data_IF_736652088015
#
_entry.id   IF_736652088015
#
_cell.length_a   1.000
_cell.length_b   1.000
_cell.length_c   1.000
_cell.angle_alpha   90.00
_cell.angle_beta   90.00
_cell.angle_gamma   90.00
#
_symmetry.space_group_name_H-M   'P 1'
#
loop_
_entity.id
_entity.type
_entity.pdbx_description
1 polymer ?
#
# COMPACT_ATOMS: atom_id res chain seq x y z
N UNK A 1 -39.68 38.07 52.77
CA UNK A 1 -39.07 38.88 52.26
C UNK A 1 -37.66 38.16 51.54
N UNK A 2 -38.12 36.89 50.19
CA UNK A 2 -36.53 36.86 50.48
C UNK A 2 -35.57 37.22 49.15
N UNK A 3 -34.00 37.13 49.31
CA UNK A 3 -33.46 37.91 48.47
C UNK A 3 -33.36 37.36 47.28
N UNK A 4 -33.48 38.22 45.85
CA UNK A 4 -33.17 37.51 44.62
C UNK A 4 -31.85 37.36 44.69
N UNK A 5 -31.26 36.29 44.35
CA UNK A 5 -30.02 36.30 44.07
C UNK A 5 -29.67 36.38 42.47
N UNK A 6 -29.11 37.47 42.02
CA UNK A 6 -28.75 37.92 40.52
C UNK A 6 -27.53 36.97 39.90
N UNK A 7 -27.89 35.87 39.33
CA UNK A 7 -26.69 35.03 38.95
C UNK A 7 -25.97 35.35 37.67
N UNK A 8 -24.79 36.08 37.75
CA UNK A 8 -24.17 36.82 36.53
C UNK A 8 -24.01 35.93 35.85
N UNK A 9 -24.02 34.88 34.74
CA UNK A 9 -23.69 34.38 33.82
C UNK A 9 -22.65 35.27 33.00
N UNK A 10 -21.31 35.08 33.50
CA UNK A 10 -20.04 35.21 33.02
C UNK A 10 -19.48 34.00 31.78
N UNK A 11 -20.24 34.77 30.33
CA UNK A 11 -20.03 34.31 29.07
C UNK A 11 -18.43 34.34 28.89
N UNK A 12 -17.88 33.50 29.56
CA UNK A 12 -16.52 33.08 28.80
C UNK A 12 -16.00 33.08 27.28
N UNK A 13 -16.23 34.48 26.92
CA UNK A 13 -15.65 34.53 25.26
C UNK A 13 -14.31 33.87 25.42
N UNK A 14 -13.69 32.49 24.94
CA UNK A 14 -12.58 32.07 24.49
C UNK A 14 -12.26 32.34 23.48
N UNK A 15 -11.45 34.27 23.42
CA UNK A 15 -11.00 34.26 22.48
C UNK A 15 -10.44 33.15 21.73
N UNK A 16 -10.09 32.08 20.96
CA UNK A 16 -9.00 31.82 20.19
C UNK A 16 -7.89 32.63 19.83
N UNK A 17 -7.26 32.92 20.18
CA UNK A 17 -5.91 33.79 19.53
C UNK A 17 -5.45 32.90 18.53
N UNK A 18 -5.86 33.35 17.68
CA UNK A 18 -5.07 32.82 16.08
C UNK A 18 -3.79 33.48 16.19
N UNK A 19 -2.78 32.65 16.85
CA UNK A 19 -1.39 32.82 16.45
C UNK A 19 -0.82 33.14 14.94
N UNK A 20 -1.73 34.07 14.27
CA UNK A 20 -1.61 34.63 12.81
C UNK A 20 0.12 34.62 12.77
N UNK A 21 1.26 33.20 11.85
CA UNK A 21 2.40 33.50 11.82
C UNK A 21 1.89 35.05 10.49
N UNK A 22 2.80 35.54 10.96
CA UNK A 22 2.86 36.93 10.07
C UNK A 22 3.08 36.73 8.61
N UNK A 23 2.27 36.21 7.70
CA UNK A 23 2.35 36.71 6.55
C UNK A 23 2.21 35.36 5.45
N UNK A 24 1.61 34.08 6.02
CA UNK A 24 0.99 33.35 5.32
C UNK A 24 -0.56 33.04 5.12
N UNK A 25 -0.84 33.52 3.75
CA UNK A 25 -2.03 33.32 3.16
C UNK A 25 -3.19 32.31 3.25
N UNK A 26 -3.89 32.09 4.32
CA UNK A 26 -4.75 30.67 4.26
C UNK A 26 -5.06 30.36 3.00
N UNK A 27 -5.17 29.05 2.35
CA UNK A 27 -5.52 28.67 1.08
C UNK A 27 -6.70 27.75 1.44
N UNK A 28 -6.22 26.94 2.56
CA UNK A 28 -7.37 25.47 2.75
C UNK A 28 -7.42 25.31 3.98
N UNK A 29 -9.15 25.04 4.38
CA UNK A 29 -9.00 24.87 5.76
C UNK A 29 -10.10 23.25 5.85
N UNK A 30 -9.30 22.84 6.40
CA UNK A 30 -9.81 21.14 6.94
C UNK A 30 -10.55 20.98 8.19
N UNK A 31 -11.56 20.98 8.18
CA UNK A 31 -12.04 21.14 9.99
C UNK A 31 -11.25 22.27 10.94
N UNK A 32 -10.99 21.95 11.11
CA UNK A 32 -9.98 22.82 12.47
C UNK A 32 -8.99 23.29 11.93
N UNK A 33 -7.92 22.91 11.22
CA UNK A 33 -6.88 22.83 10.59
C UNK A 33 -6.77 23.55 9.07
N UNK A 34 -5.99 24.54 9.41
CA UNK A 34 -5.21 25.31 8.07
C UNK A 34 -4.03 25.43 7.57
N UNK A 35 -4.32 25.28 5.94
CA UNK A 35 -2.65 25.26 5.20
C UNK A 35 -2.83 26.54 4.52
N UNK A 36 -1.68 27.36 4.67
CA UNK A 36 -1.60 28.33 4.06
C UNK A 36 -0.61 28.20 2.59
N UNK A 37 -0.43 29.16 2.19
CA UNK A 37 -0.14 29.06 0.95
C UNK A 37 1.39 28.50 0.53
N UNK A 38 2.26 28.82 1.50
CA UNK A 38 3.87 28.72 1.36
C UNK A 38 3.40 27.14 1.75
N UNK A 39 3.02 26.20 2.77
CA UNK A 39 2.41 25.28 3.40
C UNK A 39 2.17 24.13 1.94
N UNK A 40 1.42 24.82 1.37
CA UNK A 40 0.93 24.26 0.09
C UNK A 40 1.95 24.05 -1.21
N UNK A 41 2.39 25.45 -1.14
CA UNK A 41 3.17 25.07 -2.26
C UNK A 41 4.85 24.23 -1.93
N UNK A 42 4.94 24.16 -0.84
CA UNK A 42 5.66 23.07 -0.22
C UNK A 42 5.48 21.75 -0.65
N UNK A 43 4.50 21.27 -0.60
CA UNK A 43 3.67 19.92 -0.88
C UNK A 43 3.64 19.55 -2.45
N UNK A 44 3.12 20.80 -3.16
CA UNK A 44 2.99 21.00 -4.43
C UNK A 44 4.00 20.78 -5.28
N UNK A 45 5.61 21.32 -4.84
CA UNK A 45 6.61 21.18 -5.23
C UNK A 45 7.28 19.46 -4.88
N UNK A 46 6.55 19.09 -4.17
CA UNK A 46 7.29 17.26 -3.76
C UNK A 46 6.18 16.40 -4.49
N UNK A 47 5.46 17.00 -5.41
CA UNK A 47 4.34 15.88 -5.91
C UNK A 47 4.55 15.85 -7.45
N UNK A 48 3.88 14.46 -7.91
CA UNK A 48 3.87 14.30 -9.27
C UNK A 48 3.06 14.84 -10.08
N UNK A 49 1.72 15.36 -9.58
CA UNK A 49 0.44 15.95 -10.14
C UNK A 49 0.35 17.31 -10.22
N UNK A 50 0.37 17.75 -11.77
CA UNK A 50 0.45 17.94 -12.35
C UNK A 50 -1.10 19.09 -12.61
N UNK A 51 -1.88 18.14 -12.44
CA UNK A 51 -3.35 19.30 -11.85
C UNK A 51 -3.40 19.90 -10.74
N UNK A 52 -3.67 20.90 -10.94
CA UNK A 52 -3.65 22.00 -9.41
C UNK A 52 -5.33 21.81 -8.41
N UNK A 53 -6.04 21.20 -9.59
CA UNK A 53 -7.42 20.85 -9.03
C UNK A 53 -7.30 19.73 -8.48
N UNK A 54 -6.59 18.76 -8.98
CA UNK A 54 -6.83 17.18 -8.63
C UNK A 54 -5.49 17.46 -7.03
N UNK A 55 -4.30 18.02 -7.76
CA UNK A 55 -3.93 18.00 -6.31
C UNK A 55 -4.22 18.83 -4.84
N UNK A 56 -4.77 19.94 -5.05
CA UNK A 56 -5.26 20.20 -3.71
C UNK A 56 -6.58 19.41 -3.37
N UNK A 57 -7.24 19.10 -3.95
CA UNK A 57 -8.07 17.88 -3.29
C UNK A 57 -7.54 16.69 -2.52
N UNK A 58 -6.43 16.39 -3.45
CA UNK A 58 -5.93 15.22 -2.70
C UNK A 58 -5.02 15.88 -1.24
N UNK A 59 -4.21 16.80 -1.28
CA UNK A 59 -4.11 17.49 -0.38
C UNK A 59 -5.54 17.55 0.61
N UNK A 60 -6.61 18.01 0.82
CA UNK A 60 -7.41 17.78 1.62
C UNK A 60 -7.60 16.65 1.60
N UNK A 61 -7.68 15.81 1.60
CA UNK A 61 -8.22 14.15 1.69
C UNK A 61 -7.18 13.98 2.60
N UNK A 62 -5.76 14.31 2.66
CA UNK A 62 -4.69 13.82 3.48
C UNK A 62 -4.84 14.50 4.31
N UNK A 63 -4.95 15.74 4.88
CA UNK A 63 -5.61 16.44 6.02
C UNK A 63 -6.38 15.69 6.50
N UNK A 64 -7.83 15.62 5.83
CA UNK A 64 -8.41 14.55 6.69
C UNK A 64 -8.15 13.76 7.20
N UNK A 65 -7.74 12.58 6.57
CA UNK A 65 -6.75 11.07 7.56
C UNK A 65 -5.84 11.30 8.39
N UNK A 66 -5.19 12.87 8.33
CA UNK A 66 -4.20 12.91 9.59
C UNK A 66 -5.54 13.48 10.90
N UNK A 67 -5.94 14.14 10.67
CA UNK A 67 -7.42 14.17 11.88
C UNK A 67 -7.89 13.34 12.21
N UNK A 68 -8.61 12.06 11.28
CA UNK A 68 -9.09 11.30 11.80
C UNK A 68 -8.03 10.56 12.89
N UNK A 69 -6.51 10.19 12.13
CA UNK A 69 -5.46 9.46 12.80
C UNK A 69 -5.05 10.22 14.21
N UNK A 70 -5.12 11.61 14.31
CA UNK A 70 -5.21 12.18 16.16
C UNK A 70 -6.44 11.91 16.67
N UNK A 71 -7.83 12.03 16.18
CA UNK A 71 -9.14 11.95 17.00
C UNK A 71 -9.19 10.33 17.30
N UNK A 72 -8.61 9.54 16.38
CA UNK A 72 -8.44 7.66 17.20
C UNK A 72 -6.69 8.04 18.18
N UNK A 73 -6.05 8.85 18.62
CA UNK A 73 -5.35 8.61 19.69
C UNK A 73 -4.28 8.22 18.73
N UNK A 74 -3.94 7.87 17.36
CA UNK A 74 -2.91 6.79 16.85
C UNK A 74 -1.60 7.89 16.93
N UNK A 75 -1.47 9.37 16.89
CA UNK A 75 -0.19 10.31 17.65
C UNK A 75 -0.07 9.88 19.17
N UNK A 76 -0.17 9.22 19.91
CA UNK A 76 -0.29 9.20 21.11
C UNK A 76 0.44 7.35 21.42
N UNK A 77 0.17 6.45 19.90
CA UNK A 77 0.53 5.46 20.46
C UNK A 77 2.71 5.24 20.48
N UNK A 78 3.26 4.25 20.99
CA UNK A 78 4.90 4.43 21.17
C UNK A 78 5.41 4.50 20.32
N UNK A 79 4.57 3.35 18.70
CA UNK A 79 5.06 2.95 17.90
C UNK A 79 5.44 4.16 16.87
N UNK A 80 3.85 4.79 17.20
CA UNK A 80 4.33 6.11 16.34
C UNK A 80 5.49 7.26 16.59
N UNK A 81 5.26 7.59 17.96
CA UNK A 81 6.21 8.30 18.59
C UNK A 81 7.60 7.97 18.43
N UNK A 82 7.93 6.71 18.62
CA UNK A 82 9.14 5.89 18.18
C UNK A 82 9.40 6.09 16.66
N UNK A 83 8.77 6.28 15.72
CA UNK A 83 9.29 6.41 14.63
C UNK A 83 9.10 8.05 14.33
N UNK A 84 8.35 8.54 14.95
CA UNK A 84 8.53 10.25 14.66
C UNK A 84 9.37 10.69 15.58
N UNK A 85 10.06 10.30 16.84
CA UNK A 85 11.47 10.84 17.15
C UNK A 85 12.97 10.46 16.44
N UNK A 86 12.62 8.80 15.74
CA UNK A 86 13.46 8.58 14.80
C UNK A 86 13.84 9.76 12.95
N UNK A 87 12.93 10.18 13.06
CA UNK A 87 12.42 10.89 11.58
C UNK A 87 13.08 12.47 12.16
N UNK A 88 12.73 13.13 13.54
CA UNK A 88 13.11 13.72 13.62
C UNK A 88 14.77 13.63 13.80
N UNK A 89 15.20 12.92 14.87
CA UNK A 89 16.82 12.68 15.02
C UNK A 89 17.14 13.03 13.44
N UNK A 90 17.05 11.80 12.73
CA UNK A 90 17.65 11.76 11.62
C UNK A 90 17.63 13.05 10.58
N UNK A 91 16.66 13.94 10.92
CA UNK A 91 16.02 15.01 10.81
C UNK A 91 17.23 15.85 10.60
N UNK A 92 17.32 16.28 11.71
CA UNK A 92 18.00 17.10 12.33
C UNK A 92 19.76 17.02 12.11
N UNK A 93 20.16 15.57 12.14
CA UNK A 93 21.32 14.99 11.57
C UNK A 93 21.94 15.72 10.12
N UNK A 94 20.88 15.54 9.56
CA UNK A 94 20.97 15.75 8.53
C UNK A 94 21.52 17.46 8.08
N UNK A 95 20.45 18.28 9.04
CA UNK A 95 20.36 19.57 9.07
C UNK A 95 22.35 20.48 9.61
N UNK A 96 22.14 19.87 10.80
CA UNK A 96 23.57 20.01 11.32
C UNK A 96 24.82 19.59 10.24
N UNK A 97 24.35 18.34 9.58
CA UNK A 97 25.76 17.96 8.93
C UNK A 97 25.62 19.40 7.60
N UNK A 98 24.28 19.59 7.31
CA UNK A 98 24.20 20.95 5.78
C UNK A 98 25.01 22.15 6.64
N UNK A 99 24.95 22.48 7.53
CA UNK A 99 25.19 23.66 8.49
C UNK A 99 26.98 23.54 8.79
N UNK A 100 26.98 22.49 9.08
CA UNK A 100 28.65 22.16 9.04
C UNK A 100 29.90 22.23 8.26
N UNK A 101 28.67 22.00 6.88
CA UNK A 101 29.56 22.05 5.28
C UNK A 101 29.71 23.23 4.75
N UNK A 102 29.22 24.26 5.37
CA UNK A 102 28.60 25.65 4.68
C UNK A 102 30.13 26.48 4.37
N UNK A 103 31.21 25.68 4.30
CA UNK A 103 32.22 26.28 3.53
C UNK A 103 32.90 26.56 2.09
N UNK A 104 32.23 25.44 1.61
CA UNK A 104 32.56 25.43 0.25
C UNK A 104 31.88 24.58 -0.73
N UNK A 105 30.62 24.05 -0.87
CA UNK A 105 30.36 23.33 -1.85
C UNK A 105 28.86 24.33 -2.52
N UNK A 106 29.33 24.20 -4.25
CA UNK A 106 28.42 24.50 -5.23
C UNK A 106 26.83 23.16 -5.13
N UNK A 107 27.14 22.69 -4.71
CA UNK A 107 25.78 21.53 -4.04
C UNK A 107 24.79 21.84 -3.37
N UNK A 108 25.11 22.85 -2.73
CA UNK A 108 24.06 23.69 -2.07
C UNK A 108 22.88 24.20 -2.58
N UNK A 109 22.96 24.49 -3.27
CA UNK A 109 22.43 25.35 -4.61
C UNK A 109 21.62 24.33 -5.68
N UNK A 110 22.01 23.63 -5.76
CA UNK A 110 21.50 22.16 -6.93
C UNK A 110 20.32 21.65 -6.16
N UNK A 111 19.02 21.94 -7.05
CA UNK A 111 17.34 20.85 -7.15
C UNK A 111 17.93 19.97 -8.29
N UNK A 112 17.32 18.40 -7.90
CA UNK A 112 17.31 17.31 -8.83
C UNK A 112 16.30 17.03 -8.74
N UNK A 113 15.48 16.58 -10.06
CA UNK A 113 14.40 16.10 -9.88
C UNK A 113 14.85 14.27 -10.71
N UNK A 114 14.22 13.60 -10.02
CA UNK A 114 14.75 11.89 -10.43
C UNK A 114 13.56 11.30 -10.63
N UNK A 115 13.72 10.14 -11.10
CA UNK A 115 13.36 8.61 -11.32
C UNK A 115 13.92 7.83 -10.75
N UNK A 116 13.05 7.23 -9.87
CA UNK A 116 13.90 5.90 -9.36
C UNK A 116 13.20 4.89 -9.02
N UNK A 117 14.15 3.54 -9.70
CA UNK A 117 13.60 2.46 -9.39
C UNK A 117 14.16 1.52 -8.03
N UNK A 118 13.06 0.58 -7.51
CA UNK A 118 13.99 0.27 -6.16
C UNK A 118 13.38 -1.23 -6.01
N UNK A 119 14.47 -2.10 -5.72
CA UNK A 119 14.19 -3.22 -4.82
C UNK A 119 14.65 -3.03 -3.56
N UNK A 120 14.18 -2.91 -2.23
CA UNK A 120 13.83 -2.30 -1.00
C UNK A 120 14.78 -3.75 -0.40
N UNK A 121 15.79 -3.53 0.11
CA UNK A 121 15.94 -4.81 1.01
C UNK A 121 16.25 -4.67 2.54
N UNK A 122 16.08 -5.41 3.54
CA UNK A 122 15.91 -5.43 4.88
C UNK A 122 17.74 -5.03 5.16
N UNK A 123 17.91 -4.55 6.32
CA UNK A 123 19.28 -3.58 6.84
C UNK A 123 19.82 -5.31 7.25
N UNK A 124 19.53 -6.49 7.50
CA UNK A 124 19.96 -7.42 7.62
C UNK A 124 20.03 -8.86 6.69
N UNK A 125 19.68 -8.63 5.27
CA UNK A 125 19.56 -9.01 4.05
C UNK A 125 20.86 -10.01 3.78
N UNK A 126 21.17 -10.63 3.77
CA UNK A 126 22.53 -11.61 3.22
C UNK A 126 23.28 -10.68 1.74
N UNK A 127 24.25 -11.12 1.88
CA UNK A 127 24.91 -10.80 0.25
C UNK A 127 24.27 -11.58 -0.36
N UNK A 128 23.51 -13.07 -0.28
CA UNK A 128 22.85 -13.44 -1.44
C UNK A 128 21.90 -12.93 -1.85
N UNK A 129 21.09 -12.83 -1.21
CA UNK A 129 19.95 -11.72 -1.29
C UNK A 129 20.17 -10.31 -2.35
N UNK A 130 21.12 -9.50 -1.73
CA UNK A 130 21.79 -8.64 -2.21
C UNK A 130 22.48 -8.82 -3.60
N UNK A 131 23.27 -9.69 -4.01
CA UNK A 131 23.46 -9.90 -5.15
C UNK A 131 22.08 -10.39 -6.35
N UNK A 132 21.34 -11.23 -5.60
CA UNK A 132 20.07 -11.54 -6.56
C UNK A 132 19.54 -10.11 -7.08
N UNK A 133 19.47 -9.58 -6.07
CA UNK A 133 18.55 -8.16 -6.08
C UNK A 133 19.49 -7.33 -7.43
N UNK A 134 20.93 -6.98 -7.03
CA UNK A 134 21.73 -6.73 -8.20
C UNK A 134 21.34 -7.25 -9.55
N UNK A 135 21.32 -8.60 -9.89
CA UNK A 135 21.40 -9.52 -10.81
C UNK A 135 19.79 -8.89 -11.46
N UNK A 136 18.82 -8.45 -10.71
CA UNK A 136 17.26 -8.63 -11.47
C UNK A 136 17.35 -7.01 -11.79
N UNK A 137 17.87 -5.94 -11.04
CA UNK A 137 18.57 -4.95 -11.59
C UNK A 137 19.26 -4.38 -12.80
N UNK A 138 19.89 -5.41 -12.59
CA UNK A 138 20.76 -5.39 -13.86
C UNK A 138 20.31 -5.74 -15.27
N UNK A 139 19.56 -6.86 -15.07
CA UNK A 139 18.34 -7.39 -16.08
C UNK A 139 17.72 -6.19 -16.78
N UNK A 140 16.97 -5.58 -15.75
CA UNK A 140 15.86 -4.55 -15.87
C UNK A 140 16.90 -3.26 -16.99
N UNK A 141 18.27 -2.93 -16.11
CA UNK A 141 18.80 -1.94 -16.93
C UNK A 141 19.26 -2.46 -18.17
N UNK A 142 19.20 -3.09 -18.34
CA UNK A 142 19.86 -3.61 -19.90
C UNK A 142 18.32 -3.47 -20.88
N UNK A 143 17.11 -3.60 -20.20
CA UNK A 143 16.01 -3.03 -21.29
C UNK A 143 15.43 -1.42 -20.92
N UNK A 144 15.97 -0.73 -20.00
CA UNK A 144 16.16 0.96 -20.49
C UNK A 144 16.79 1.70 -21.38
N UNK A 145 15.69 2.44 -22.08
CA UNK A 145 16.75 3.52 -22.95
C UNK A 145 16.17 4.91 -22.35
N UNK A 146 17.47 5.50 -22.85
CA UNK A 146 17.09 6.65 -22.54
C UNK A 146 16.12 7.61 -22.74
N UNK A 147 15.92 8.28 -21.51
CA UNK A 147 14.41 9.48 -22.13
C UNK A 147 13.23 8.61 -21.55
N UNK A 148 13.10 7.13 -21.58
CA UNK A 148 12.26 6.22 -20.95
C UNK A 148 11.46 6.06 -19.38
N UNK A 149 11.47 7.52 -18.96
CA UNK A 149 11.10 8.06 -17.80
C UNK A 149 9.97 8.05 -17.94
N UNK A 150 8.79 8.25 -18.50
CA UNK A 150 7.69 8.57 -18.63
C UNK A 150 6.29 7.64 -17.76
N UNK A 151 6.88 6.57 -17.73
CA UNK A 151 6.55 5.04 -17.23
C UNK A 151 6.79 5.01 -15.94
N UNK A 152 7.95 5.95 -15.39
CA UNK A 152 8.05 5.63 -13.76
C UNK A 152 7.41 6.87 -13.09
N UNK A 153 7.38 6.47 -11.31
CA UNK A 153 7.73 7.27 -10.64
C UNK A 153 8.72 8.28 -10.77
N UNK A 154 8.25 9.75 -11.20
CA UNK A 154 9.24 10.99 -10.77
C UNK A 154 9.34 11.10 -9.45
N UNK A 155 10.15 11.00 -8.41
CA UNK A 155 10.73 11.52 -6.93
C UNK A 155 10.19 12.94 -7.42
N UNK A 156 10.03 13.94 -6.11
CA UNK A 156 9.82 15.49 -6.05
C UNK A 156 11.00 15.77 -6.39
N UNK A 157 10.88 17.12 -6.34
CA UNK A 157 12.43 18.16 -6.41
C UNK A 157 13.09 17.94 -5.20
N UNK A 158 13.81 17.93 -5.08
CA UNK A 158 15.25 17.34 -3.85
C UNK A 158 16.03 18.53 -3.81
N UNK A 159 16.99 18.78 -2.84
CA UNK A 159 18.55 19.24 -3.11
C UNK A 159 18.88 18.10 -3.43
N UNK A 160 19.88 18.23 -4.09
CA UNK A 160 21.18 17.52 -3.96
C UNK A 160 21.45 16.55 -3.12
N UNK A 161 21.96 17.68 -2.01
CA UNK A 161 22.94 17.31 -0.81
C UNK A 161 22.08 16.74 0.02
N UNK A 162 20.65 16.66 0.24
CA UNK A 162 19.76 15.95 1.20
C UNK A 162 19.46 14.06 0.37
N UNK A 163 19.82 14.31 -0.59
CA UNK A 163 20.33 12.94 -1.13
C UNK A 163 21.42 11.69 -0.65
N UNK A 164 21.37 10.74 -0.35
CA UNK A 164 22.28 9.63 -0.18
C UNK A 164 23.61 9.66 -0.77
N UNK A 165 24.56 9.61 -0.15
CA UNK A 165 25.99 9.73 -0.69
C UNK A 165 25.91 8.69 -1.84
N UNK A 166 25.44 7.46 -1.48
CA UNK A 166 25.60 6.45 -2.77
C UNK A 166 24.70 7.03 -4.12
N UNK A 167 23.79 7.80 -3.80
CA UNK A 167 22.86 8.58 -5.13
C UNK A 167 23.57 9.35 -5.26
N UNK A 168 24.25 10.89 -4.28
CA UNK A 168 24.64 12.17 -5.36
C UNK A 168 26.28 11.69 -5.87
N UNK A 169 26.80 10.35 -5.90
CA UNK A 169 28.32 9.83 -6.45
C UNK A 169 27.53 8.98 -8.20
N UNK A 170 26.48 8.48 -7.65
CA UNK A 170 25.64 8.61 -9.00
C UNK A 170 25.35 9.54 -9.56
N UNK A 171 24.99 10.28 -9.34
CA UNK A 171 24.28 11.91 -9.92
C UNK A 171 25.40 12.42 -10.63
N UNK A 172 26.59 12.30 -9.94
CA UNK A 172 27.63 13.58 -10.80
C UNK A 172 28.14 12.79 -11.91
N UNK A 173 28.12 11.29 -12.32
CA UNK A 173 28.46 10.47 -13.81
C UNK A 173 27.41 10.72 -14.55
N UNK A 174 26.43 11.32 -14.39
CA UNK A 174 25.36 10.82 -15.01
C UNK A 174 25.08 12.05 -16.17
N UNK A 175 24.47 12.03 -17.73
CA UNK A 175 24.03 12.52 -18.53
C UNK A 175 22.06 12.54 -17.92
N UNK A 176 22.00 14.03 -18.78
CA UNK A 176 20.29 14.19 -18.38
C UNK A 176 19.71 12.95 -18.84
N UNK A 177 18.63 11.98 -18.46
CA UNK A 177 17.70 11.38 -18.61
C UNK A 177 18.75 9.85 -18.37
N UNK A 178 20.28 9.57 -18.39
CA UNK A 178 20.42 8.26 -18.29
C UNK A 178 20.29 8.16 -17.10
N UNK A 179 20.20 6.43 -17.35
CA UNK A 179 20.29 5.95 -15.99
C UNK A 179 21.08 5.13 -15.73
N UNK A 180 21.74 5.08 -14.10
CA UNK A 180 22.52 4.62 -13.63
C UNK A 180 22.49 3.31 -13.30
N UNK A 181 23.67 2.46 -13.31
CA UNK A 181 23.58 0.90 -12.77
C UNK A 181 23.26 0.84 -11.85
N UNK A 182 22.63 -0.15 -11.32
CA UNK A 182 22.66 -0.89 -10.10
C UNK A 182 23.01 -0.63 -8.97
N UNK A 183 22.59 0.00 -8.01
CA UNK A 183 24.04 -0.07 -7.24
C UNK A 183 23.20 0.15 -5.68
N UNK A 184 23.77 -0.93 -4.24
CA UNK A 184 23.33 -0.85 -3.13
C UNK A 184 23.51 0.84 -2.50
N UNK A 185 22.34 0.96 -1.42
CA UNK A 185 22.62 2.07 -0.02
C UNK A 185 21.99 1.01 0.96
N UNK A 186 21.91 2.00 2.11
CA UNK A 186 20.90 1.07 3.18
C UNK A 186 19.38 1.31 2.78
N UNK A 187 18.95 1.30 2.27
CA UNK A 187 17.44 1.13 1.42
C UNK A 187 17.29 0.18 0.53
N UNK A 188 18.20 -0.42 0.39
CA UNK A 188 18.03 -1.36 -0.70
C UNK A 188 19.14 -1.28 -2.26
N UNK A 189 18.92 -1.78 -3.46
CA UNK A 189 19.06 -1.83 -4.72
C UNK A 189 18.19 -0.95 -5.38
N UNK A 190 19.22 -0.21 -6.01
CA UNK A 190 18.65 1.13 -6.84
C UNK A 190 19.05 1.33 -8.16
N UNK A 191 18.38 1.88 -9.19
CA UNK A 191 18.53 2.81 -10.13
C UNK A 191 17.83 3.75 -10.30
N UNK A 192 18.86 5.22 -10.80
CA UNK A 192 18.39 6.26 -10.71
C UNK A 192 18.60 7.08 -12.04
N UNK A 193 17.66 8.40 -12.58
CA UNK A 193 18.03 8.94 -13.51
C UNK A 193 17.41 10.22 -13.16
N UNK A 194 18.62 11.20 -13.51
CA UNK A 194 17.99 12.77 -13.28
C UNK A 194 16.79 13.27 -14.56
N UNK A 195 16.04 13.50 -14.20
CA UNK A 195 15.42 14.61 -15.37
C UNK A 195 15.26 16.01 -15.50
N UNK A 196 15.26 16.37 -14.55
CA UNK A 196 16.10 18.25 -14.62
C UNK A 196 16.85 18.91 -13.42
N UNK A 197 17.19 19.47 -13.38
CA UNK A 197 18.47 20.19 -12.77
C UNK A 197 18.26 21.82 -12.65
N UNK A 198 18.22 22.37 -11.37
CA UNK A 198 18.00 23.51 -11.26
C UNK A 198 19.06 24.32 -10.35
N UNK A 199 19.80 25.83 -10.30
CA UNK A 199 20.10 26.06 -9.17
C UNK A 199 19.02 27.24 -8.50
N UNK A 200 19.42 27.28 -7.46
CA UNK A 200 18.51 28.66 -6.69
C UNK A 200 19.08 29.00 -6.27
N UNK A 201 18.86 30.62 -5.63
CA UNK A 201 20.12 31.33 -5.79
C UNK A 201 19.59 31.95 -4.03
N UNK A 202 21.10 32.35 -3.45
CA UNK A 202 21.03 32.26 -1.65
C UNK A 202 20.23 33.09 -1.38
N UNK A 203 19.37 34.23 -2.04
CA UNK A 203 18.29 34.93 -0.92
C UNK A 203 17.22 34.19 -0.60
N UNK A 204 16.60 32.93 -0.66
CA UNK A 204 16.00 32.06 -0.66
C UNK A 204 16.57 31.27 0.49
N UNK A 205 17.24 31.64 1.66
CA UNK A 205 17.66 31.07 3.05
C UNK A 205 16.41 30.65 3.42
N UNK A 206 15.69 31.67 3.92
CA UNK A 206 14.54 31.53 4.85
C UNK A 206 13.13 30.59 4.15
N UNK A 207 13.22 30.70 2.69
CA UNK A 207 12.47 29.96 2.38
C UNK A 207 12.86 28.20 1.92
N UNK A 208 13.92 28.08 1.97
CA UNK A 208 14.41 26.81 1.83
C UNK A 208 14.42 26.58 3.14
N UNK A 209 14.73 27.30 4.46
CA UNK A 209 14.16 26.77 5.97
C UNK A 209 12.72 26.17 6.45
N UNK A 210 11.96 27.08 6.13
CA UNK A 210 10.57 26.97 5.67
C UNK A 210 10.05 25.85 5.31
N UNK A 211 10.62 25.71 4.32
CA UNK A 211 10.44 24.40 3.50
C UNK A 211 10.89 22.86 4.22
N UNK A 212 11.98 23.42 4.68
CA UNK A 212 12.82 22.24 5.90
C UNK A 212 11.86 21.82 6.63
N UNK A 213 11.14 22.76 7.36
CA UNK A 213 9.80 22.49 8.48
C UNK A 213 8.67 22.06 7.86
N UNK A 214 8.17 22.15 6.87
CA UNK A 214 7.07 22.06 6.07
C UNK A 214 7.21 20.66 5.68
N UNK A 215 8.10 19.83 5.07
CA UNK A 215 8.42 18.62 4.31
C UNK A 215 8.82 17.46 6.07
N UNK A 216 8.82 17.99 7.08
CA UNK A 216 9.44 17.18 8.34
C UNK A 216 8.15 17.03 8.66
N UNK A 217 7.34 17.70 8.91
CA UNK A 217 5.57 17.78 8.82
C UNK A 217 4.66 17.29 8.21
N UNK A 218 5.08 17.48 7.17
CA UNK A 218 4.66 16.29 5.62
C UNK A 218 4.97 14.72 6.44
N UNK A 219 6.48 14.44 6.06
CA UNK A 219 6.73 13.36 6.92
C UNK A 219 6.01 12.38 7.99
N UNK A 220 5.94 13.35 9.44
CA UNK A 220 5.50 13.11 10.39
C UNK A 220 4.11 12.69 9.90
N UNK A 221 3.17 13.42 9.33
CA UNK A 221 2.00 13.51 9.11
C UNK A 221 1.44 11.99 8.01
N UNK A 222 2.39 11.63 7.48
CA UNK A 222 2.39 10.67 6.50
C UNK A 222 2.61 9.59 7.45
N UNK A 223 3.36 9.38 8.12
CA UNK A 223 3.52 7.73 9.35
C UNK A 223 2.43 8.38 10.12
N UNK A 224 1.52 8.93 10.19
CA UNK A 224 0.35 9.16 11.19
C UNK A 224 -0.90 8.39 10.02
N UNK A 225 -0.86 9.03 8.84
CA UNK A 225 -1.66 8.28 8.00
C UNK A 225 -1.26 7.30 7.24
N UNK A 226 -0.19 6.49 7.66
CA UNK A 226 0.31 5.10 7.24
C UNK A 226 -0.37 4.54 8.18
N UNK A 227 -0.10 5.15 9.93
CA UNK A 227 -0.55 4.26 11.34
C UNK A 227 -2.27 4.29 11.17
N UNK A 228 -2.93 5.08 10.41
CA UNK A 228 -4.71 5.02 10.10
C UNK A 228 -4.98 3.70 9.29
N UNK A 229 -4.48 3.79 8.46
CA UNK A 229 -4.25 2.88 7.58
C UNK A 229 -3.82 1.09 7.89
N UNK A 230 -3.30 1.21 8.42
CA UNK A 230 -2.53 0.04 9.33
C UNK A 230 -3.77 -0.51 10.60
N UNK A 231 -3.75 0.64 10.72
CA UNK A 231 -5.28 0.51 12.09
C UNK A 231 -6.77 -0.08 11.47
N UNK A 232 -6.82 0.41 10.11
CA UNK A 232 -8.33 -0.10 9.72
C UNK A 232 -7.59 -1.62 9.41
N UNK A 233 -6.47 -1.74 8.85
CA UNK A 233 -6.03 -3.09 8.24
C UNK A 233 -6.51 -3.99 9.61
N UNK A 234 -6.50 -4.09 10.67
CA UNK A 234 -6.59 -4.43 11.90
C UNK A 234 -7.68 -4.65 12.14
N UNK A 235 -8.43 -3.62 12.49
CA UNK A 235 -9.61 -3.96 13.20
C UNK A 235 -10.73 -3.94 12.49
N UNK A 236 -10.98 -4.41 11.32
CA UNK A 236 -11.46 -4.77 9.74
C UNK A 236 -11.63 -5.90 9.74
N UNK A 237 -13.32 -6.34 9.94
CA UNK A 237 -13.87 -8.04 9.82
C UNK A 237 -14.67 -7.89 8.56
N UNK A 238 -13.96 -9.23 7.86
CA UNK A 238 -15.28 -9.19 6.98
C UNK A 238 -16.05 -10.44 7.49
N UNK A 239 -17.53 -10.77 7.42
CA UNK A 239 -17.79 -11.71 7.35
C UNK A 239 -18.34 -12.44 6.62
N UNK A 240 -18.35 -14.11 6.68
CA UNK A 240 -19.00 -14.65 5.34
C UNK A 240 -19.81 -14.58 4.63
N UNK A 241 -21.07 -13.66 5.36
CA UNK A 241 -22.00 -13.15 4.76
C UNK A 241 -21.75 -12.10 3.83
N UNK A 242 -20.86 -11.15 4.50
CA UNK A 242 -20.08 -10.25 3.13
C UNK A 242 -19.39 -10.41 1.77
N UNK A 243 -18.81 -11.25 2.74
CA UNK A 243 -18.07 -11.88 1.38
C UNK A 243 -18.76 -12.28 0.24
N UNK A 244 -20.37 -13.28 0.58
CA UNK A 244 -20.54 -14.13 -0.22
C UNK A 244 -21.87 -12.62 -1.29
N UNK A 245 -22.15 -12.05 -0.10
CA UNK A 245 -23.00 -10.38 -1.27
C UNK A 245 -22.04 -9.93 -2.02
N UNK A 246 -20.68 -9.42 -1.54
CA UNK A 246 -19.85 -8.84 -2.86
C UNK A 246 -19.83 -9.85 -3.80
N UNK A 247 -19.37 -10.95 -3.48
CA UNK A 247 -18.71 -11.99 -4.57
C UNK A 247 -20.34 -11.81 -5.51
N UNK A 248 -21.85 -11.78 -5.15
CA UNK A 248 -22.75 -11.70 -6.01
C UNK A 248 -22.85 -10.87 -6.71
N UNK A 249 -22.19 -9.87 -6.16
CA UNK A 249 -22.28 -8.24 -6.68
C UNK A 249 -21.02 -7.96 -7.88
N UNK A 250 -20.59 -8.78 -8.03
CA UNK A 250 -18.89 -9.49 -8.48
C UNK A 250 -18.77 -9.93 -9.76
N UNK A 251 -19.47 -11.21 -9.27
CA UNK A 251 -19.67 -12.59 -9.80
C UNK A 251 -19.20 -12.46 -11.19
N UNK A 252 -19.10 -11.64 -12.01
CA UNK A 252 -18.56 -12.00 -13.27
C UNK A 252 -16.56 -11.16 -13.54
N UNK A 253 -16.32 -10.78 -12.28
CA UNK A 253 -14.92 -10.27 -12.60
C UNK A 253 -14.38 -11.73 -11.70
N UNK A 254 -15.17 -12.99 -11.32
CA UNK A 254 -14.27 -14.20 -11.12
C UNK A 254 -14.24 -15.00 -11.88
N UNK A 255 -14.93 -15.01 -13.14
CA UNK A 255 -15.00 -15.62 -14.36
C UNK A 255 -14.02 -17.07 -14.48
N UNK A 256 -13.77 -18.29 -15.07
CA UNK A 256 -12.34 -19.09 -15.35
C UNK A 256 -12.53 -18.67 -16.77
N UNK A 257 -11.28 -18.87 -17.21
CA UNK A 257 -10.93 -19.05 -18.23
C UNK A 257 -11.03 -20.60 -18.89
N UNK A 258 -10.97 -21.20 -18.09
CA UNK A 258 -11.04 -23.12 -18.17
C UNK A 258 -11.98 -23.48 -17.20
N UNK A 259 -12.23 -25.00 -17.85
CA UNK A 259 -13.26 -25.70 -16.45
C UNK A 259 -12.41 -26.04 -15.28
N UNK A 260 -13.11 -25.75 -14.36
CA UNK A 260 -12.68 -26.24 -13.08
C UNK A 260 -13.65 -28.06 -12.39
N UNK A 261 -12.65 -28.60 -11.52
CA UNK A 261 -13.43 -29.62 -10.75
C UNK A 261 -13.41 -29.81 -9.68
N UNK A 262 -14.96 -29.30 -8.70
CA UNK A 262 -15.20 -29.07 -7.61
C UNK A 262 -15.59 -30.56 -6.88
N UNK A 263 -14.47 -31.23 -5.99
CA UNK A 263 -14.91 -32.46 -5.09
C UNK A 263 -14.01 -32.99 -4.61
N UNK A 264 -13.93 -34.03 -3.92
CA UNK A 264 -12.78 -35.19 -3.73
C UNK A 264 -12.02 -36.18 -4.59
N UNK A 265 -10.76 -36.49 -4.66
CA UNK A 265 -10.04 -37.08 -4.77
C UNK A 265 -9.62 -38.58 -3.91
N UNK A 266 -10.03 -39.69 -4.14
CA UNK A 266 -10.28 -40.39 -3.47
C UNK A 266 -8.98 -41.28 -3.71
N UNK A 267 -8.17 -41.96 -2.91
CA UNK A 267 -7.30 -43.11 -3.23
C UNK A 267 -7.23 -44.20 -2.14
N UNK A 268 -7.65 -45.46 -2.87
CA UNK A 268 -8.31 -46.38 -2.13
C UNK A 268 -7.11 -48.00 -2.31
N UNK A 269 -6.95 -48.58 -0.76
CA UNK A 269 -6.49 -50.04 -1.35
C UNK A 269 -6.83 -50.95 -2.04
N UNK A 270 -8.41 -50.73 -2.22
CA UNK A 270 -9.11 -52.00 -3.00
C UNK A 270 -10.30 -51.26 -3.51
N UNK A 271 -10.91 -52.19 -4.44
CA UNK A 271 -12.20 -51.93 -4.70
C UNK A 271 -12.95 -51.77 -3.58
N UNK A 272 -13.45 -52.69 -2.94
CA UNK A 272 -14.10 -52.66 -1.81
C UNK A 272 -14.09 -51.59 -0.67
N UNK A 273 -12.92 -51.35 -0.48
CA UNK A 273 -12.81 -50.26 0.39
C UNK A 273 -13.43 -48.89 -0.37
N UNK A 274 -12.94 -48.63 -1.68
CA UNK A 274 -13.59 -47.22 -2.61
C UNK A 274 -14.56 -47.28 -2.61
N UNK A 275 -15.52 -48.66 -2.52
CA UNK A 275 -17.39 -48.63 -2.25
C UNK A 275 -17.88 -48.46 -1.30
N UNK A 276 -16.85 -49.14 -0.10
CA UNK A 276 -17.50 -48.06 1.32
C UNK A 276 -17.43 -46.74 1.72
N UNK A 277 -15.99 -46.49 1.54
CA UNK A 277 -15.87 -44.81 1.99
C UNK A 277 -16.70 -44.01 0.27
N UNK A 278 -16.74 -44.00 -0.37
CA UNK A 278 -17.97 -44.01 -1.79
C UNK A 278 -19.54 -43.75 -1.14
N UNK A 279 -19.66 -45.06 -0.23
CA UNK A 279 -21.19 -45.15 0.48
C UNK A 279 -21.71 -44.41 1.49
N UNK A 280 -20.34 -44.16 2.26
CA UNK A 280 -20.66 -43.00 3.37
C UNK A 280 -20.41 -41.66 2.72
N UNK A 281 -19.46 -41.25 2.34
CA UNK A 281 -19.36 -39.62 1.63
C UNK A 281 -20.69 -39.20 1.05
N UNK A 282 -21.39 -40.03 0.20
CA UNK A 282 -22.70 -39.78 -0.44
C UNK A 282 -23.57 -39.41 0.26
N UNK A 283 -23.35 -39.85 1.95
CA UNK A 283 -24.81 -39.35 2.98
C UNK A 283 -24.22 -37.88 3.23
N UNK A 284 -23.42 -37.11 2.82
CA UNK A 284 -22.88 -35.70 2.92
C UNK A 284 -22.92 -35.02 2.50
N UNK A 285 -23.48 -33.70 2.09
CA UNK A 285 -23.27 -32.64 1.25
C UNK A 285 -21.34 -32.36 1.06
N UNK A 286 -21.32 -32.07 -0.11
CA UNK A 286 -20.47 -31.84 -0.64
C UNK A 286 -18.84 -30.65 0.38
N UNK A 287 -19.61 -29.71 0.90
CA UNK A 287 -18.95 -28.90 2.09
C UNK A 287 -18.84 -29.28 3.17
N UNK A 288 -19.18 -30.66 3.78
CA UNK A 288 -19.33 -31.20 4.71
C UNK A 288 -18.17 -32.76 4.51
N UNK A 289 -17.41 -33.09 3.17
CA UNK A 289 -16.77 -34.38 3.66
C UNK A 289 -15.45 -34.58 3.80
N UNK A 290 -15.03 -33.34 4.52
CA UNK A 290 -13.83 -33.14 4.88
C UNK A 290 -13.97 -33.98 6.59
N UNK A 291 -15.27 -33.06 7.13
CA UNK A 291 -15.81 -33.44 8.43
C UNK A 291 -16.36 -34.83 8.15
N UNK A 292 -17.14 -35.27 7.83
CA UNK A 292 -17.70 -36.59 6.85
C UNK A 292 -16.05 -37.63 7.54
N UNK A 293 -14.83 -37.61 6.65
CA UNK A 293 -13.82 -37.96 6.87
C UNK A 293 -13.24 -37.98 8.32
N UNK A 294 -13.21 -37.17 8.68
CA UNK A 294 -12.66 -37.13 9.81
C UNK A 294 -13.84 -37.83 11.04
N UNK A 295 -14.78 -38.11 10.77
CA UNK A 295 -15.87 -38.53 11.87
C UNK A 295 -15.95 -40.10 11.12
N UNK A 296 -15.52 -40.72 9.98
CA UNK A 296 -15.48 -42.08 9.72
C UNK A 296 -15.25 -42.98 10.07
N UNK A 297 -15.60 -44.36 10.47
CA UNK A 297 -15.08 -45.37 11.49
C UNK A 297 -13.56 -45.83 10.84
N UNK A 298 -12.78 -45.86 11.57
CA UNK A 298 -11.17 -46.03 11.63
C UNK A 298 -11.17 -47.80 10.51
N UNK A 299 -11.83 -48.09 10.69
CA UNK A 299 -11.99 -49.34 9.66
C UNK A 299 -12.40 -49.05 8.55
N UNK A 300 -12.37 -48.29 8.08
CA UNK A 300 -13.00 -47.24 6.48
C UNK A 300 -11.98 -46.92 6.19
N UNK A 301 -11.70 -45.55 6.81
CA UNK A 301 -11.07 -44.48 6.63
C UNK A 301 -9.27 -44.54 6.52
N UNK A 302 -8.96 -45.90 7.09
CA UNK A 302 -7.52 -46.38 6.41
C UNK A 302 -7.24 -47.02 5.97
N UNK A 303 -8.84 -47.22 5.15
CA UNK A 303 -8.37 -47.79 3.32
C UNK A 303 -8.47 -47.06 2.74
N UNK A 304 -8.28 -46.02 2.90
CA UNK A 304 -7.84 -44.41 1.86
C UNK A 304 -7.27 -43.08 2.40
N UNK A 305 -7.23 -42.80 1.07
CA UNK A 305 -6.49 -41.12 1.76
C UNK A 305 -7.32 -40.36 0.53
N UNK A 306 -7.69 -39.22 1.41
CA UNK A 306 -8.57 -38.14 0.48
C UNK A 306 -7.89 -36.89 0.77
N UNK A 307 -8.38 -35.84 -0.93
CA UNK A 307 -8.11 -34.58 -0.79
C UNK A 307 -9.13 -34.12 -1.37
N UNK A 308 -9.58 -33.08 -0.79
CA UNK A 308 -10.56 -32.46 -1.36
C UNK A 308 -10.64 -30.71 -2.09
N UNK A 309 -11.21 -30.40 -3.11
CA UNK A 309 -10.52 -28.68 -3.40
C UNK A 309 -11.55 -28.47 -4.88
N UNK A 310 -10.82 -27.55 -5.68
CA UNK A 310 -11.55 -26.78 -6.60
C UNK A 310 -10.34 -26.88 -7.27
N UNK A 311 -10.13 -27.82 -8.26
CA UNK A 311 -9.16 -28.32 -9.23
C UNK A 311 -9.54 -27.49 -10.46
N UNK A 312 -8.21 -26.91 -10.95
CA UNK A 312 -8.45 -26.26 -12.73
C UNK A 312 -7.69 -27.71 -13.38
N UNK A 313 -7.80 -27.31 -14.64
CA UNK A 313 -7.10 -28.44 -15.69
C UNK A 313 -5.45 -28.18 -15.55
N UNK A 314 -5.01 -29.43 -15.47
CA UNK A 314 -3.11 -29.40 -14.86
C UNK A 314 -3.00 -29.13 -13.69
N UNK A 315 -3.93 -29.43 -12.37
CA UNK A 315 -3.42 -28.79 -11.08
C UNK A 315 -3.30 -30.05 -10.65
N UNK A 316 -4.16 -31.27 -10.56
CA UNK A 316 -4.30 -32.39 -10.22
C UNK A 316 -4.61 -33.55 -11.66
N UNK A 317 -3.59 -35.07 -11.26
CA UNK A 317 -3.32 -35.62 -12.56
C UNK A 317 -4.16 -36.42 -12.63
N UNK A 318 -5.21 -36.64 -11.39
CA UNK A 318 -5.90 -37.82 -11.66
C UNK A 318 -7.43 -37.23 -11.62
N UNK A 319 -7.58 -36.46 -11.30
CA UNK A 319 -8.72 -35.41 -11.97
C UNK A 319 -8.38 -34.78 -13.51
N UNK A 320 -7.36 -34.70 -13.90
CA UNK A 320 -6.91 -34.50 -15.44
C UNK A 320 -7.98 -35.69 -16.19
N UNK A 321 -7.43 -36.85 -15.75
CA UNK A 321 -7.42 -38.24 -16.13
C UNK A 321 -8.76 -38.73 -16.01
N UNK A 322 -9.46 -38.59 -14.77
CA UNK A 322 -10.63 -39.25 -14.17
C UNK A 322 -11.71 -38.35 -15.32
N UNK A 323 -11.81 -36.92 -14.98
CA UNK A 323 -12.64 -35.89 -15.13
C UNK A 323 -12.76 -35.30 -16.42
N UNK A 324 -11.42 -34.76 -16.54
CA UNK A 324 -11.15 -33.95 -17.83
C UNK A 324 -11.02 -34.67 -19.31
N UNK A 325 -10.42 -36.28 -19.01
CA UNK A 325 -9.93 -36.89 -19.65
C UNK A 325 -8.60 -36.80 -20.50
N UNK A 326 -7.80 -36.01 -19.66
CA UNK A 326 -6.42 -35.62 -20.87
C UNK A 326 -5.19 -36.09 -19.42
N UNK A 327 -4.14 -35.98 -19.94
CA UNK A 327 -3.17 -36.58 -18.90
C UNK A 327 -3.03 -37.74 -18.64
N UNK A 328 -2.47 -37.95 -17.31
CA UNK A 328 -1.62 -40.08 -17.22
C UNK A 328 -1.63 -39.46 -15.72
N UNK A 329 -1.65 -40.65 -15.05
CA UNK A 329 -1.05 -40.83 -13.71
C UNK A 329 -0.44 -41.86 -12.92
N UNK A 330 0.44 -42.11 -12.66
CA UNK A 330 0.78 -43.43 -11.46
C UNK A 330 0.08 -43.87 -10.71
N UNK A 331 -0.58 -44.86 -10.54
CA UNK A 331 -0.88 -44.94 -9.31
C UNK A 331 -0.14 -45.22 -8.48
N UNK A 332 -0.62 -44.53 -6.69
CA UNK A 332 0.26 -45.06 -5.62
C UNK A 332 0.32 -46.24 -4.87
N UNK A 333 1.33 -46.75 -5.11
CA UNK A 333 1.66 -48.18 -4.57
C UNK A 333 0.76 -48.50 -3.29
N UNK A 334 0.95 -47.93 -2.56
CA UNK A 334 -0.05 -48.27 -1.40
C UNK A 334 -1.60 -48.25 -1.49
N UNK A 335 -2.06 -47.39 -2.27
CA UNK A 335 -3.45 -46.90 -2.36
C UNK A 335 -3.82 -46.91 -4.43
N UNK A 336 -3.77 -47.87 -5.12
CA UNK A 336 -3.59 -47.91 -5.89
C UNK A 336 -5.42 -47.64 -7.28
N UNK A 337 -6.35 -47.78 -6.49
CA UNK A 337 -7.44 -47.20 -6.67
C UNK A 337 -7.74 -45.93 -6.26
N UNK A 338 -7.92 -45.26 -7.29
CA UNK A 338 -8.09 -43.78 -7.61
C UNK A 338 -9.48 -43.13 -8.34
N UNK A 339 -10.41 -42.70 -7.34
CA UNK A 339 -11.70 -42.58 -7.79
C UNK A 339 -12.29 -40.79 -7.23
N UNK A 340 -13.00 -40.45 -7.92
CA UNK A 340 -13.50 -39.06 -7.46
C UNK A 340 -14.73 -38.44 -7.28
N UNK A 341 -15.18 -37.38 -6.69
CA UNK A 341 -16.37 -37.25 -5.91
C UNK A 341 -17.09 -35.94 -6.51
N UNK A 342 -17.96 -35.46 -6.92
CA UNK A 342 -17.93 -33.99 -7.21
C UNK A 342 -18.50 -33.76 -8.26
N UNK A 343 -18.41 -32.72 -8.93
CA UNK A 343 -19.00 -32.43 -10.58
C UNK A 343 -17.84 -30.94 -10.51
N UNK A 344 -18.16 -31.34 -12.09
CA UNK A 344 -17.61 -29.96 -13.38
C UNK A 344 -18.16 -28.44 -12.85
N UNK A 345 -17.44 -27.66 -13.10
CA UNK A 345 -17.48 -26.22 -12.83
C UNK A 345 -17.70 -25.72 -14.17
N UNK A 346 -18.14 -25.57 -14.86
CA UNK A 346 -18.20 -24.85 -16.31
C UNK A 346 -18.10 -23.84 -16.51
N UNK A 347 -19.11 -22.49 -15.87
CA UNK A 347 -19.30 -21.56 -15.82
C UNK A 347 -18.69 -20.35 -14.91
N UNK A 348 -17.95 -20.70 -13.75
CA UNK A 348 -17.16 -20.33 -13.21
C UNK A 348 -17.44 -20.44 -11.82
N UNK A 349 -16.87 -19.82 -10.79
CA UNK A 349 -17.53 -19.98 -9.52
C UNK A 349 -18.98 -19.87 -8.78
N UNK A 350 -19.53 -20.56 -7.65
CA UNK A 350 -20.85 -20.28 -7.56
C UNK A 350 -20.84 -19.70 -6.06
N UNK A 351 -19.92 -19.94 -5.20
CA UNK A 351 -20.11 -19.01 -4.11
C UNK A 351 -18.24 -18.24 -3.60
N UNK A 352 -18.06 -17.07 -3.05
CA UNK A 352 -17.54 -16.60 -2.88
C UNK A 352 -16.10 -17.75 -2.09
N UNK A 353 -16.54 -18.92 -1.47
CA UNK A 353 -15.95 -19.89 -0.79
C UNK A 353 -14.97 -20.78 -2.23
N UNK A 354 -15.22 -20.56 -3.55
CA UNK A 354 -14.70 -21.10 -4.68
C UNK A 354 -13.06 -20.40 -4.95
N UNK A 355 -13.52 -19.36 -4.41
CA UNK A 355 -12.38 -17.97 -4.72
C UNK A 355 -12.02 -17.56 -3.84
N UNK A 356 -12.20 -17.84 -2.44
CA UNK A 356 -11.60 -17.56 -1.23
C UNK A 356 -11.23 -15.87 -1.39
N UNK A 357 -9.92 -16.00 -1.68
CA UNK A 357 -8.53 -15.18 -0.80
C UNK A 357 -8.62 -14.35 -2.03
N UNK A 358 -8.92 -14.57 -2.95
CA UNK A 358 -8.95 -13.43 -4.32
C UNK A 358 -10.52 -12.29 -3.86
N UNK A 359 -11.17 -13.03 -3.48
CA UNK A 359 -12.40 -12.16 -2.86
C UNK A 359 -12.09 -11.44 -1.92
N UNK A 360 -11.51 -12.08 -0.53
CA UNK A 360 -11.30 -11.64 0.58
C UNK A 360 -10.75 -10.41 0.31
N UNK A 361 -9.71 -10.35 -0.57
CA UNK A 361 -8.48 -9.53 -0.65
C UNK A 361 -9.01 -8.47 -1.59
N UNK A 362 -10.24 -8.54 -2.25
CA UNK A 362 -11.15 -7.56 -3.11
C UNK A 362 -11.65 -7.04 -2.41
N UNK A 363 -12.50 -7.54 -0.75
CA UNK A 363 -13.81 -7.19 -0.36
C UNK A 363 -12.67 -6.19 0.53
N UNK A 364 -11.67 -6.43 1.09
CA UNK A 364 -11.23 -5.64 2.33
C UNK A 364 -10.51 -4.41 1.70
N UNK A 365 -10.08 -4.34 0.23
CA UNK A 365 -9.90 -3.19 -0.54
C UNK A 365 -10.68 -2.14 -0.31
N UNK A 366 -12.12 -2.70 -1.37
CA UNK A 366 -13.43 -1.86 -1.17
C UNK A 366 -13.61 -1.50 0.61
N UNK A 367 -13.87 -2.25 1.39
CA UNK A 367 -14.40 -2.04 2.57
C UNK A 367 -13.45 -1.06 2.97
N UNK A 368 -12.15 -1.25 3.48
CA UNK A 368 -11.07 0.02 4.35
C UNK A 368 -11.10 1.34 3.03
N UNK A 369 -11.92 1.58 2.20
CA UNK A 369 -11.84 2.35 1.35
C UNK A 369 -13.27 3.14 1.45
N UNK A 370 -14.43 2.33 1.72
CA UNK A 370 -15.48 2.86 2.43
C UNK A 370 -15.82 3.42 3.67
N UNK A 371 -15.08 2.68 4.40
CA UNK A 371 -14.82 3.30 6.07
C UNK A 371 -13.46 4.22 6.24
N UNK A 372 -12.64 4.31 5.41
CA UNK A 372 -11.86 5.94 5.28
C UNK A 372 -12.70 7.05 4.75
N UNK A 373 -13.61 6.89 3.59
CA UNK A 373 -14.54 7.47 2.92
C UNK A 373 -15.57 7.80 4.45
N UNK A 374 -15.97 7.34 4.63
CA UNK A 374 -16.92 7.80 6.18
C UNK A 374 -15.99 8.33 6.82
N UNK A 375 -15.56 8.46 7.65
CA UNK A 375 -14.67 9.04 8.45
C UNK A 375 -13.93 10.13 8.28
N UNK A 376 -13.54 10.34 7.30
CA UNK A 376 -12.51 11.66 6.43
C UNK A 376 -13.98 12.71 6.33
N UNK A 377 -15.52 12.17 5.76
CA UNK A 377 -16.22 13.32 5.54
C UNK A 377 -16.93 14.20 6.26
N UNK A 378 -16.45 13.86 8.03
CA UNK A 378 -16.75 14.71 9.08
C UNK A 378 -16.12 15.60 9.26
N UNK A 379 -14.91 15.85 8.36
CA UNK A 379 -14.19 17.29 8.28
C UNK A 379 -14.35 17.89 7.26
N UNK A 380 -15.19 19.27 7.07
CA UNK A 380 -15.07 20.08 6.43
C UNK A 380 -14.51 20.65 5.42
N UNK A 381 -13.98 21.01 4.24
CA UNK A 381 -13.25 21.25 3.48
C UNK A 381 -13.28 22.60 2.69
N UNK A 382 -12.81 23.58 3.27
CA UNK A 382 -12.83 24.67 1.90
C UNK A 382 -11.79 25.47 1.54
N UNK A 383 -11.54 25.48 0.41
CA UNK A 383 -10.64 26.35 -0.39
C UNK A 383 -11.20 27.92 -0.34
N UNK A 384 -9.83 28.34 -0.41
CA UNK A 384 -9.84 29.47 -1.31
C UNK A 384 -9.67 29.93 -2.61
N UNK A 385 -10.81 29.98 -3.52
CA UNK A 385 -9.98 29.37 -5.21
C UNK A 385 -9.55 30.96 -5.38
N UNK A 386 -9.41 32.39 -4.67
CA UNK A 386 -8.93 33.20 -5.30
C UNK A 386 -7.54 33.26 -4.88
N UNK A 387 -7.32 32.96 -3.84
CA UNK A 387 -5.48 32.22 -3.43
C UNK A 387 -5.03 30.90 -4.40
N UNK A 388 -5.84 30.37 -4.54
CA UNK A 388 -5.72 29.29 -5.69
C UNK A 388 -4.89 29.64 -6.99
N UNK A 389 -5.70 30.35 -7.38
CA UNK A 389 -5.62 31.22 -8.76
C UNK A 389 -3.78 32.00 -8.72
N UNK A 390 -4.10 32.50 -7.45
CA UNK A 390 -2.26 33.01 -7.48
C UNK A 390 -1.07 31.85 -7.24
N UNK A 391 -1.15 30.35 -6.91
CA UNK A 391 -0.50 29.62 -6.57
C UNK A 391 0.47 30.04 -8.15
N UNK A 392 1.92 30.04 -8.10
CA UNK A 392 2.68 29.86 -9.13
C UNK A 392 3.50 29.26 -9.49
N UNK A 393 2.50 28.11 -10.69
CA UNK A 393 3.28 26.79 -11.15
C UNK A 393 4.98 27.31 -11.36
N UNK A 394 5.25 26.41 -10.47
CA UNK A 394 6.81 26.40 -10.81
C UNK A 394 7.11 25.52 -11.76
N UNK A 395 7.46 26.86 -13.21
CA UNK A 395 8.23 26.21 -14.24
C UNK A 395 7.27 26.62 -15.75
N UNK A 396 6.34 27.41 -15.74
CA UNK A 396 5.65 27.88 -17.15
C UNK A 396 6.39 29.51 -16.98
N UNK A 397 7.63 29.78 -17.31
CA UNK A 397 8.66 30.78 -18.16
C UNK A 397 9.02 30.18 -19.22
#
# INVERSE_FOLDING_TARGET
MPRRILGIFILLLVSVSHLRAQGDVVLLNVGHETVGLKEFECHLGTSSEKRLDVFVQTLARFKQKVLVAKELGLDTLDAYRCQKEFLQRTWAHREAKVKGNDRNTTSEKEWVRLVHITCPLSQHASKTEERRMLAHLDSLHATLKEHDYASFQLLPWTQARFLLNEWQKQLSGLARGEFSKPFCSPLGVHIIAWTDKRMVEASDNEVSMMAGDYRLKQMEEGLLVSSLEDYLEKVMVCTPQELEVYFQQCKEDYGWGTPHYKGAVIHCKNKKEAKRIKTYLKKYPEEMWQEAWKRMPKDVSEGGLMDTGLFAIGENPHVDKLVFKCGGFDPNPDYPYVWVLGRKMKKGPESYKDVSDKVEKNFRRVKKQAEMEALIQKYKVEIDEEVLKTVNRWGNK
#
